data_IF_917591155836
#
_entry.id   IF_917591155836
#
_cell.length_a   1.000
_cell.length_b   1.000
_cell.length_c   1.000
_cell.angle_alpha   90.00
_cell.angle_beta   90.00
_cell.angle_gamma   90.00
#
_symmetry.space_group_name_H-M   'P 1'
#
loop_
_entity.id
_entity.type
_entity.pdbx_description
1 polymer ?
#
# COMPACT_ATOMS: atom_id res chain seq x y z
N UNK A 1 27.29 4.68 19.06
CA UNK A 1 26.09 4.39 18.50
C UNK A 1 24.44 4.51 19.20
N UNK A 2 23.53 5.44 18.45
CA UNK A 2 22.21 5.85 19.36
C UNK A 2 21.28 4.57 18.30
N UNK A 3 20.51 3.88 19.53
CA UNK A 3 19.15 3.17 19.31
C UNK A 3 17.77 4.06 18.86
N UNK A 4 17.49 4.08 17.87
CA UNK A 4 16.12 4.19 17.54
C UNK A 4 15.38 3.56 17.89
N UNK A 5 14.26 3.40 18.72
CA UNK A 5 13.13 2.64 18.91
C UNK A 5 11.93 3.05 17.81
N UNK A 6 11.68 1.86 17.20
CA UNK A 6 10.50 1.91 16.53
C UNK A 6 9.67 1.56 17.00
N UNK A 7 8.08 1.68 16.60
CA UNK A 7 7.02 0.61 17.12
C UNK A 7 7.00 -0.06 16.07
N UNK A 8 7.21 -0.27 14.79
CA UNK A 8 6.81 -1.05 13.64
C UNK A 8 8.18 -1.13 12.60
N UNK A 9 8.42 -2.51 12.40
CA UNK A 9 9.42 -2.13 10.66
C UNK A 9 8.67 -3.63 9.99
N UNK A 10 8.79 -2.60 8.76
CA UNK A 10 8.09 -3.31 7.24
C UNK A 10 9.46 -3.46 6.47
N UNK A 11 9.10 -4.71 6.38
CA UNK A 11 10.22 -5.47 5.14
C UNK A 11 9.45 -5.74 3.62
N UNK A 12 10.20 -4.77 3.22
CA UNK A 12 9.18 -4.68 1.48
C UNK A 12 8.39 -3.51 1.30
N UNK A 13 9.11 -2.79 0.36
CA UNK A 13 8.96 -1.60 0.08
C UNK A 13 7.45 -1.35 -0.66
N UNK A 14 7.13 -2.48 -1.92
CA UNK A 14 6.60 -2.42 -2.75
C UNK A 14 5.03 -2.13 -2.51
N UNK A 15 4.08 -2.56 -1.56
CA UNK A 15 3.16 -2.56 -1.40
C UNK A 15 3.01 -2.17 0.53
N UNK A 16 3.88 -2.32 1.31
CA UNK A 16 4.22 -2.14 2.36
C UNK A 16 4.50 -0.39 2.38
N UNK A 17 4.65 0.56 1.56
CA UNK A 17 4.68 1.82 1.75
C UNK A 17 3.45 2.65 1.78
N UNK A 18 2.90 1.69 1.39
CA UNK A 18 1.15 2.17 1.50
C UNK A 18 0.89 1.46 3.06
N UNK A 19 1.18 1.16 3.59
CA UNK A 19 0.50 0.31 4.92
C UNK A 19 2.22 1.38 5.63
N UNK A 20 2.93 1.45 5.47
CA UNK A 20 3.99 2.54 6.42
C UNK A 20 3.18 4.02 6.56
N UNK A 21 3.24 4.19 5.54
CA UNK A 21 2.66 5.56 5.40
C UNK A 21 0.95 6.07 5.75
N UNK A 22 0.67 4.96 6.15
CA UNK A 22 -0.95 5.15 6.95
C UNK A 22 -0.44 5.12 8.40
N UNK A 23 0.44 4.42 8.85
CA UNK A 23 0.66 4.07 10.18
C UNK A 23 1.73 5.07 10.87
N UNK A 24 2.66 6.17 10.04
CA UNK A 24 2.93 7.33 10.36
C UNK A 24 1.52 8.79 10.38
N UNK A 25 1.14 8.26 9.43
CA UNK A 25 -0.50 9.51 9.71
C UNK A 25 -1.31 8.98 10.93
N UNK A 26 -0.98 7.40 11.55
CA UNK A 26 -1.02 7.58 13.25
C UNK A 26 -0.29 7.84 14.09
N UNK A 27 0.77 8.28 13.28
CA UNK A 27 1.43 9.21 14.46
C UNK A 27 2.73 7.77 14.82
N UNK A 28 2.58 6.72 14.66
CA UNK A 28 3.59 5.22 14.78
C UNK A 28 5.16 5.73 14.42
N UNK A 29 5.78 5.63 14.65
CA UNK A 29 7.54 5.78 14.13
C UNK A 29 7.85 4.45 13.55
N UNK A 30 7.50 4.34 12.43
CA UNK A 30 7.78 3.16 11.19
C UNK A 30 9.22 2.96 10.78
N UNK A 31 10.17 2.13 10.68
CA UNK A 31 10.99 1.96 9.81
C UNK A 31 10.35 1.31 8.43
N UNK A 32 10.52 1.19 7.27
CA UNK A 32 10.65 0.48 6.20
C UNK A 32 12.10 0.00 5.26
N UNK A 33 12.02 -1.48 5.50
CA UNK A 33 13.36 -1.61 5.37
C UNK A 33 12.77 -2.68 3.39
N UNK A 34 13.64 -2.36 2.35
CA UNK A 34 13.78 -2.60 0.89
C UNK A 34 15.06 -2.93 0.34
N UNK A 35 15.14 -4.20 -0.26
CA UNK A 35 16.29 -4.60 -0.61
C UNK A 35 17.38 -3.64 -1.60
N UNK A 36 16.53 -2.98 -2.35
CA UNK A 36 17.12 -1.99 -3.42
C UNK A 36 16.81 -0.57 -3.19
N UNK A 37 17.01 0.10 -3.96
CA UNK A 37 16.32 1.26 -4.07
C UNK A 37 14.92 1.39 -3.61
N UNK A 38 14.41 2.51 -2.92
CA UNK A 38 12.81 2.55 -2.56
C UNK A 38 12.00 3.16 -4.16
N UNK A 39 11.49 2.78 -4.98
CA UNK A 39 11.01 3.77 -6.01
C UNK A 39 9.92 3.17 -6.66
N UNK A 40 9.18 4.08 -7.28
CA UNK A 40 8.13 3.37 -8.00
C UNK A 40 8.35 2.24 -9.22
N UNK A 41 7.48 1.18 -9.44
CA UNK A 41 7.59 0.55 -10.26
C UNK A 41 6.27 0.05 -11.53
N UNK A 42 6.90 0.14 -12.42
CA UNK A 42 5.89 -0.35 -13.69
C UNK A 42 5.40 -1.77 -13.64
N UNK A 43 4.27 -1.63 -12.37
CA UNK A 43 3.89 -2.79 -12.27
C UNK A 43 2.05 -2.60 -12.27
N UNK A 44 1.19 -3.26 -12.70
CA UNK A 44 -0.20 -3.54 -12.62
C UNK A 44 -0.50 -4.18 -11.40
N UNK A 45 -1.38 -4.15 -11.28
CA UNK A 45 -1.93 -4.32 -9.56
C UNK A 45 -3.43 -4.96 -9.71
N UNK A 46 -3.59 -5.56 -9.69
CA UNK A 46 -5.16 -6.45 -10.25
C UNK A 46 -5.96 -6.11 -8.14
N UNK A 47 -6.58 -5.36 -8.19
CA UNK A 47 -8.06 -4.30 -6.94
C UNK A 47 -8.64 -4.02 -7.62
N UNK A 48 -9.89 -4.65 -6.24
CA UNK A 48 -10.80 -3.88 -6.75
C UNK A 48 -11.14 -2.37 -5.87
N UNK A 49 -11.82 -1.84 -6.75
CA UNK A 49 -12.84 -0.15 -6.38
C UNK A 49 -12.74 -0.27 -4.68
N UNK A 50 -13.40 -1.50 -4.47
CA UNK A 50 -13.07 -1.15 -2.83
C UNK A 50 -12.24 -1.45 -1.83
N UNK A 51 -11.42 -2.01 -1.94
CA UNK A 51 -10.18 -2.28 -1.70
C UNK A 51 -9.49 -1.36 -1.92
N UNK A 52 -8.74 -0.53 -3.21
CA UNK A 52 -8.59 1.09 -3.36
C UNK A 52 -8.94 1.88 -2.56
N UNK A 53 -10.35 1.91 -2.24
CA UNK A 53 -11.11 3.10 -1.88
C UNK A 53 -10.74 3.02 -0.24
N UNK A 54 -9.82 2.60 0.33
CA UNK A 54 -9.58 2.30 1.78
C UNK A 54 -8.07 3.28 1.59
N UNK A 55 -7.82 3.74 0.29
CA UNK A 55 -6.39 4.95 0.49
C UNK A 55 -6.73 5.32 0.62
N UNK A 56 -7.96 5.90 -0.38
CA UNK A 56 -8.80 7.37 0.29
C UNK A 56 -9.52 7.73 1.10
N UNK A 57 -9.85 6.67 2.02
CA UNK A 57 -10.07 7.00 3.63
C UNK A 57 -9.33 6.97 4.19
N UNK A 58 -8.12 6.51 4.13
CA UNK A 58 -7.00 6.67 5.05
C UNK A 58 -5.81 8.28 5.20
N UNK A 59 -6.49 8.62 3.82
CA UNK A 59 -5.90 10.21 3.17
C UNK A 59 -4.35 10.11 2.33
N UNK A 60 -4.28 8.53 2.02
CA UNK A 60 -3.17 8.41 1.84
C UNK A 60 -2.77 8.83 0.39
N UNK A 61 -4.23 8.81 -0.50
CA UNK A 61 -4.69 9.56 -2.08
C UNK A 61 -5.63 10.52 -2.46
N UNK A 62 -5.69 11.03 -2.99
CA UNK A 62 -6.98 11.37 -3.09
C UNK A 62 -8.24 11.03 -3.93
N UNK A 63 -9.22 11.01 -4.11
CA UNK A 63 -9.90 10.41 -5.23
C UNK A 63 -9.58 10.69 -6.91
N UNK A 64 -8.73 11.59 -6.92
CA UNK A 64 -8.55 11.99 -8.44
C UNK A 64 -6.98 11.85 -8.56
N UNK A 65 -6.45 11.36 -7.51
CA UNK A 65 -4.72 10.59 -7.87
C UNK A 65 -5.17 9.21 -8.05
N UNK A 66 -6.25 8.56 -7.28
CA UNK A 66 -7.01 7.15 -7.72
C UNK A 66 -7.82 6.96 -9.18
N UNK A 67 -8.32 7.90 -9.39
CA UNK A 67 -8.89 7.93 -10.93
C UNK A 67 -7.47 7.68 -11.98
N UNK A 68 -6.70 8.27 -11.34
CA UNK A 68 -5.66 9.20 -13.12
C UNK A 68 -4.48 7.49 -12.68
N UNK A 69 -4.34 7.21 -11.61
CA UNK A 69 -3.61 5.82 -11.56
C UNK A 69 -4.56 4.28 -11.68
N UNK A 70 -5.12 4.13 -12.86
CA UNK A 70 -6.38 3.62 -12.71
C UNK A 70 -5.98 2.78 -14.41
N UNK A 71 -5.13 1.69 -14.21
CA UNK A 71 -4.79 1.45 -16.05
C UNK A 71 -5.94 0.87 -16.99
N UNK A 72 -6.71 -0.01 -16.31
CA UNK A 72 -7.61 -0.78 -16.98
C UNK A 72 -8.42 -1.36 -15.82
N UNK A 73 -9.95 -1.79 -16.65
CA UNK A 73 -10.69 -2.43 -15.71
C UNK A 73 -11.28 -3.75 -16.05
N UNK A 74 -11.63 -5.08 -15.44
CA UNK A 74 -11.69 -5.98 -16.15
C UNK A 74 -13.07 -6.78 -15.13
N UNK A 75 -13.59 -7.96 -15.48
CA UNK A 75 -14.38 -8.33 -14.94
C UNK A 75 -14.16 -9.07 -13.51
N UNK A 76 -14.64 -9.33 -12.31
CA UNK A 76 -13.88 -9.48 -11.38
C UNK A 76 -13.69 -10.87 -11.52
N UNK A 77 -12.16 -11.45 -11.04
CA UNK A 77 -11.26 -12.27 -11.26
C UNK A 77 -11.82 -12.84 -9.70
N UNK A 78 -12.96 -14.30 -9.54
CA UNK A 78 -12.54 -14.84 -8.31
C UNK A 78 -11.65 -15.53 -7.88
N UNK A 79 -11.00 -15.91 -7.56
CA UNK A 79 -10.17 -17.31 -7.33
C UNK A 79 -10.39 -17.55 -5.44
N UNK A 80 -11.12 -18.54 -5.15
CA UNK A 80 -11.39 -18.60 -4.03
C UNK A 80 -11.39 -20.27 -3.58
N UNK A 81 -10.78 -20.09 -2.34
CA UNK A 81 -11.14 -21.74 -1.91
C UNK A 81 -12.54 -22.39 -2.06
N UNK A 82 -12.91 -23.55 -2.09
CA UNK A 82 -14.40 -23.86 -2.03
C UNK A 82 -14.99 -23.77 -0.77
N UNK A 83 -15.72 -23.03 -0.36
CA UNK A 83 -16.50 -23.44 1.62
C UNK A 83 -15.96 -22.07 2.24
N UNK A 84 -15.78 -20.96 1.73
CA UNK A 84 -15.25 -19.66 2.32
C UNK A 84 -16.55 -18.28 1.80
#
# INVERSE_FOLDING_TARGET
MRVEISDVVICGGTLGILLGAALVGQGLKVVLLERGVLKGREQEWNVSRGELGVLVRLGLVTEAELAAVISSEFNPVRVGFGGG
#
